data_IF_126483149634
#
_entry.id   IF_126483149634
#
_cell.length_a   1.000
_cell.length_b   1.000
_cell.length_c   1.000
_cell.angle_alpha   90.00
_cell.angle_beta   90.00
_cell.angle_gamma   90.00
#
_symmetry.space_group_name_H-M   'P 1'
#
loop_
_entity.id
_entity.type
_entity.pdbx_description
1 polymer ?
#
# COMPACT_ATOMS: atom_id res chain seq x y z
N UNK A 1 -1.99 0.65 28.61
CA UNK A 1 -1.00 2.31 28.17
C UNK A 1 -1.92 2.82 27.17
N UNK A 2 -2.31 4.20 27.34
CA UNK A 2 -2.39 5.00 26.19
C UNK A 2 -1.89 5.64 25.03
N UNK A 3 -2.46 4.73 23.91
CA UNK A 3 -1.55 5.19 22.69
C UNK A 3 -1.14 6.60 22.65
N UNK A 4 -0.15 7.60 22.43
CA UNK A 4 0.03 8.84 22.10
C UNK A 4 -0.17 8.75 20.65
N UNK A 5 -1.26 8.79 20.48
CA UNK A 5 -1.92 9.66 18.98
C UNK A 5 -1.14 10.58 18.32
N UNK A 6 -0.05 11.70 19.02
CA UNK A 6 0.52 12.70 18.60
C UNK A 6 1.09 12.40 17.30
N UNK A 7 2.01 11.58 17.52
CA UNK A 7 2.77 11.23 16.72
C UNK A 7 2.04 11.11 15.16
N UNK A 8 0.99 9.73 15.40
CA UNK A 8 0.41 9.54 14.31
C UNK A 8 -0.73 10.42 13.43
N UNK A 9 -1.19 11.77 14.78
CA UNK A 9 -2.01 12.52 13.71
C UNK A 9 -0.66 13.46 13.16
N UNK A 10 0.42 13.64 13.50
CA UNK A 10 1.57 14.43 12.86
C UNK A 10 1.62 13.64 11.49
N UNK A 11 1.74 12.41 11.69
CA UNK A 11 2.36 11.97 10.33
C UNK A 11 1.09 11.93 9.33
N UNK A 12 0.07 11.65 9.68
CA UNK A 12 -1.48 11.61 8.87
C UNK A 12 -1.14 12.50 7.79
N UNK A 13 -0.96 14.18 8.73
CA UNK A 13 -1.33 15.52 8.23
C UNK A 13 -0.01 15.79 7.92
N UNK A 14 0.91 14.94 7.58
CA UNK A 14 2.04 15.75 6.75
C UNK A 14 2.20 14.55 5.43
N UNK A 15 1.90 12.98 5.29
CA UNK A 15 1.17 12.30 4.42
C UNK A 15 -0.01 12.76 3.84
N UNK A 16 -0.92 14.07 3.93
CA UNK A 16 -2.22 14.34 3.49
C UNK A 16 -1.95 15.78 2.98
N UNK A 17 -0.68 16.07 3.18
CA UNK A 17 -0.43 18.09 2.85
C UNK A 17 0.94 17.73 1.67
N UNK A 18 1.56 16.84 1.85
CA UNK A 18 2.62 17.01 0.69
C UNK A 18 2.94 15.45 -0.05
N UNK A 19 3.02 16.31 -1.35
CA UNK A 19 2.79 14.68 -2.35
C UNK A 19 4.18 14.13 -2.38
N UNK A 20 5.19 13.87 -1.45
CA UNK A 20 6.68 13.84 -1.19
C UNK A 20 6.19 12.57 0.04
N UNK A 21 5.95 13.36 1.16
CA UNK A 21 5.30 12.35 2.18
C UNK A 21 4.68 11.98 2.28
N UNK A 22 3.11 12.26 1.04
CA UNK A 22 2.31 10.84 0.60
C UNK A 22 3.37 9.62 -0.06
N UNK A 23 3.77 9.97 -0.75
CA UNK A 23 5.01 8.92 -1.49
C UNK A 23 5.96 7.46 -0.61
N UNK A 24 6.30 8.72 0.00
CA UNK A 24 7.28 8.08 1.39
C UNK A 24 6.19 7.09 2.10
N UNK A 25 4.81 7.56 2.80
CA UNK A 25 4.28 6.86 3.37
C UNK A 25 3.31 5.72 2.40
N UNK A 26 3.13 5.82 1.07
CA UNK A 26 3.17 4.74 0.26
C UNK A 26 3.77 3.49 0.17
N UNK A 27 5.30 4.27 0.35
CA UNK A 27 6.28 2.77 0.40
C UNK A 27 6.54 2.25 2.08
N UNK A 28 5.77 3.37 3.15
CA UNK A 28 6.33 2.36 4.49
C UNK A 28 4.60 1.26 4.19
N UNK A 29 3.91 1.56 3.38
CA UNK A 29 2.70 0.56 3.59
C UNK A 29 2.83 -1.04 2.17
N UNK A 30 3.80 -0.39 1.41
CA UNK A 30 4.32 -1.70 0.58
C UNK A 30 4.81 -2.63 1.47
N UNK A 31 6.16 -2.09 2.56
CA UNK A 31 6.73 -2.99 3.52
C UNK A 31 6.16 -3.23 4.18
N UNK A 32 5.32 -2.90 5.08
CA UNK A 32 4.42 -3.41 5.74
C UNK A 32 2.90 -3.67 5.67
N UNK A 33 2.32 -4.41 4.78
CA UNK A 33 0.96 -4.43 4.93
C UNK A 33 0.11 -5.21 5.21
N UNK A 34 -0.09 -5.70 6.58
CA UNK A 34 -0.06 -6.65 7.40
C UNK A 34 -0.38 -5.67 8.60
N UNK A 35 0.70 -4.33 8.94
CA UNK A 35 0.34 -3.96 10.00
C UNK A 35 -0.80 -2.59 9.93
N UNK A 36 -1.20 -2.43 10.91
CA UNK A 36 -2.68 -1.43 11.42
C UNK A 36 -2.01 -0.10 10.21
N UNK A 37 -2.91 0.82 10.09
CA UNK A 37 -2.41 2.40 9.74
C UNK A 37 -1.39 2.79 10.64
N UNK A 38 -1.90 3.07 12.00
CA UNK A 38 -1.46 3.55 13.22
C UNK A 38 -0.06 3.27 13.25
N UNK A 39 0.49 2.02 12.76
CA UNK A 39 1.84 1.09 12.89
C UNK A 39 2.56 1.59 11.83
N UNK A 40 1.83 1.52 10.73
CA UNK A 40 2.60 2.29 9.75
C UNK A 40 2.89 3.84 9.50
N UNK A 41 1.84 4.40 9.77
CA UNK A 41 2.51 6.21 10.74
C UNK A 41 3.39 6.11 11.68
N UNK A 42 3.16 5.00 12.78
CA UNK A 42 4.45 5.33 13.33
C UNK A 42 6.01 4.93 12.99
N UNK A 43 5.62 3.82 12.11
CA UNK A 43 7.36 3.43 11.03
C UNK A 43 7.48 4.61 9.87
N UNK A 44 6.50 5.39 9.58
CA UNK A 44 6.81 6.54 8.88
C UNK A 44 7.47 7.40 9.84
N UNK A 45 7.52 7.85 10.59
CA UNK A 45 8.18 8.34 11.81
C UNK A 45 9.47 8.24 12.15
N UNK A 46 9.23 6.99 12.55
CA UNK A 46 10.88 6.55 13.32
C UNK A 46 11.83 6.34 11.89
N UNK A 47 11.43 6.16 10.60
CA UNK A 47 12.46 5.76 9.53
C UNK A 47 12.51 7.21 8.43
N UNK A 48 12.25 8.14 9.05
CA UNK A 48 12.66 9.59 8.65
C UNK A 48 14.29 9.57 8.45
N UNK A 49 14.94 9.48 9.56
CA UNK A 49 16.25 9.27 9.99
C UNK A 49 17.03 7.89 9.65
N UNK A 50 16.65 6.96 9.71
CA UNK A 50 17.08 5.49 9.51
C UNK A 50 15.89 4.81 8.83
N UNK A 51 16.41 4.80 6.89
CA UNK A 51 15.25 3.90 6.61
C UNK A 51 15.52 2.10 6.74
N UNK A 52 14.58 1.76 6.66
CA UNK A 52 14.36 0.04 6.31
C UNK A 52 14.02 -0.72 5.28
N UNK A 53 14.53 -2.21 5.05
CA UNK A 53 13.97 -2.63 3.89
C UNK A 53 13.34 -3.56 4.80
N UNK A 54 12.78 -4.30 5.36
CA UNK A 54 12.25 -5.60 5.87
C UNK A 54 12.43 -5.53 7.66
N UNK A 55 11.33 -5.31 8.62
CA UNK A 55 10.89 -5.62 9.82
C UNK A 55 10.42 -6.93 10.17
N UNK A 56 11.48 -7.43 10.74
CA UNK A 56 10.79 -8.96 11.59
C UNK A 56 11.14 -8.71 13.44
N UNK A 57 10.43 -8.78 14.20
CA UNK A 57 10.59 -8.87 15.53
C UNK A 57 11.88 -9.89 15.32
N UNK A 58 12.85 -9.87 16.80
CA UNK A 58 13.47 -11.11 16.94
C UNK A 58 13.69 -12.62 17.16
N UNK A 59 12.30 -12.90 17.49
CA UNK A 59 11.59 -14.12 17.64
C UNK A 59 11.60 -14.81 16.43
N UNK A 60 10.66 -13.84 15.38
CA UNK A 60 10.85 -14.43 14.23
C UNK A 60 12.12 -14.33 13.30
N UNK A 61 12.73 -13.33 13.30
CA UNK A 61 13.94 -13.84 13.30
C UNK A 61 14.98 -15.33 13.52
N UNK A 62 14.87 -15.50 14.42
CA UNK A 62 15.34 -16.32 15.13
C UNK A 62 14.82 -18.14 14.67
N UNK A 63 13.38 -17.82 14.56
CA UNK A 63 12.67 -19.10 13.52
C UNK A 63 12.82 -19.39 12.65
N UNK A 64 13.38 -18.62 12.37
CA UNK A 64 14.06 -18.50 10.59
C UNK A 64 15.54 -19.13 10.47
N UNK A 65 15.98 -18.60 11.60
CA UNK A 65 17.72 -19.35 11.57
C UNK A 65 18.57 -18.16 11.59
N UNK A 66 17.59 -16.55 11.89
CA UNK A 66 18.29 -15.85 11.32
C UNK A 66 19.09 -14.95 12.85
N UNK A 67 20.36 -14.31 13.08
CA UNK A 67 20.49 -13.45 13.68
C UNK A 67 20.41 -12.30 13.97
N UNK A 68 20.04 -11.47 15.10
CA UNK A 68 20.05 -10.03 15.04
C UNK A 68 21.27 -9.74 15.75
N UNK A 69 21.91 -9.13 14.91
CA UNK A 69 23.63 -8.22 15.41
C UNK A 69 23.34 -7.55 16.94
N UNK A 70 24.55 -7.76 17.80
CA UNK A 70 24.53 -7.55 19.29
C UNK A 70 23.72 -5.81 19.52
N UNK A 71 24.39 -5.01 18.51
CA UNK A 71 24.25 -3.82 19.00
C UNK A 71 23.15 -3.36 17.50
N UNK A 72 21.93 -4.37 16.82
CA UNK A 72 21.53 -3.42 16.09
C UNK A 72 20.55 -2.62 17.02
N UNK A 73 20.02 -1.88 15.86
CA UNK A 73 18.57 -0.49 16.42
C UNK A 73 17.51 -1.16 15.99
N UNK A 74 16.50 -0.33 16.54
CA UNK A 74 15.25 -1.48 16.69
C UNK A 74 14.29 -0.20 16.02
N UNK A 75 13.14 -0.27 15.74
CA UNK A 75 11.83 0.06 15.75
C UNK A 75 10.92 -0.52 16.59
N UNK A 76 9.76 0.09 16.99
CA UNK A 76 8.88 -0.31 17.55
C UNK A 76 7.43 -0.36 16.89
N UNK A 77 6.36 -0.93 17.57
CA UNK A 77 5.25 -0.82 16.95
C UNK A 77 4.41 -1.50 18.20
N UNK A 78 3.15 -0.72 18.01
CA UNK A 78 2.27 -1.11 18.85
C UNK A 78 1.47 -2.45 18.56
N UNK A 79 1.18 -3.52 19.97
CA UNK A 79 0.62 -4.45 19.72
C UNK A 79 -0.07 -4.72 20.60
N UNK A 80 -1.16 -5.30 20.42
CA UNK A 80 -2.50 -5.10 21.94
C UNK A 80 -2.13 -6.55 22.04
N UNK A 81 -2.13 -6.09 23.28
CA UNK A 81 -2.49 -6.85 24.98
C UNK A 81 -2.83 -8.04 24.59
N UNK A 82 -2.49 -9.55 24.74
CA UNK A 82 -2.64 -10.69 24.86
C UNK A 82 -3.04 -11.53 25.89
N UNK A 83 -3.65 -12.24 26.31
CA UNK A 83 -3.89 -12.82 27.15
C UNK A 83 -2.80 -14.31 27.33
N UNK A 84 -2.95 -15.55 28.16
CA UNK A 84 -2.22 -16.75 28.32
C UNK A 84 -2.44 -17.91 27.20
N UNK A 85 -3.58 -17.55 26.10
CA UNK A 85 -3.66 -18.14 25.00
C UNK A 85 -3.46 -17.86 23.55
N UNK A 86 -2.71 -16.41 23.63
CA UNK A 86 -2.13 -15.30 22.60
C UNK A 86 -3.84 -14.53 22.02
N UNK A 87 -4.54 -14.33 22.65
CA UNK A 87 -5.81 -13.94 22.26
C UNK A 87 -5.84 -12.32 23.02
N UNK A 88 -6.37 -11.37 21.83
CA UNK A 88 -6.46 -10.32 22.13
C UNK A 88 -7.14 -9.71 23.43
N UNK A 89 -6.99 -9.04 24.14
CA UNK A 89 -7.78 -8.38 25.33
C UNK A 89 -8.44 -7.38 25.01
N UNK A 90 -9.80 -8.02 25.01
CA UNK A 90 -10.53 -6.42 24.54
C UNK A 90 -11.35 -5.99 25.84
N UNK A 91 -11.66 -4.34 25.74
CA UNK A 91 -12.75 -3.87 26.73
C UNK A 91 -13.93 -4.73 26.89
N UNK A 92 -14.74 -4.51 27.66
CA UNK A 92 -16.04 -5.61 27.91
C UNK A 92 -16.87 -5.13 27.06
N UNK A 93 -18.10 -5.19 26.36
CA UNK A 93 -18.63 -4.91 25.38
C UNK A 93 -18.05 -3.98 24.20
N UNK A 94 -16.71 -4.03 23.81
CA UNK A 94 -16.25 -3.54 22.61
C UNK A 94 -14.86 -4.29 21.51
N UNK A 95 -15.03 -3.61 21.13
CA UNK A 95 -13.89 -4.44 19.46
C UNK A 95 -12.85 -3.55 19.62
N UNK A 96 -12.66 -2.71 20.83
CA UNK A 96 -11.37 -2.18 21.32
C UNK A 96 -10.32 -2.78 22.06
N UNK A 97 -9.24 -3.15 21.76
CA UNK A 97 -7.82 -4.00 23.18
C UNK A 97 -8.18 -3.08 24.19
N UNK A 98 -8.27 -3.59 24.61
CA UNK A 98 -7.69 -3.07 26.90
C UNK A 98 -6.74 -2.49 26.97
N UNK A 99 -5.35 -2.85 26.34
CA UNK A 99 -4.44 -2.19 26.24
C UNK A 99 -3.12 -2.15 25.19
N UNK A 100 -2.36 -1.78 25.36
CA UNK A 100 -1.48 -1.94 24.04
C UNK A 100 0.42 -1.94 24.98
N UNK A 101 1.16 -3.06 23.93
CA UNK A 101 2.59 -2.88 24.61
C UNK A 101 3.30 -2.73 23.36
N UNK A 102 4.42 -2.32 23.61
CA UNK A 102 6.05 -1.91 22.59
C UNK A 102 6.77 -3.49 22.24
N UNK A 103 6.43 -3.70 20.94
CA UNK A 103 6.77 -4.63 20.12
C UNK A 103 8.39 -4.32 19.27
N UNK A 104 9.26 -4.69 19.83
CA UNK A 104 10.56 -4.08 19.05
C UNK A 104 10.64 -4.67 17.74
N UNK A 105 10.81 -4.34 16.69
CA UNK A 105 11.34 -4.99 15.21
C UNK A 105 12.53 -4.12 14.84
N UNK A 106 13.59 -5.50 13.97
CA UNK A 106 14.72 -5.17 13.81
C UNK A 106 14.79 -5.64 12.48
N UNK A 107 15.71 -4.42 11.34
CA UNK A 107 15.62 -4.67 9.83
C UNK A 107 16.73 -5.48 9.58
N UNK A 108 16.11 -6.37 8.25
CA UNK A 108 17.21 -7.19 8.34
C UNK A 108 18.87 -7.09 7.89
N UNK A 109 18.97 -5.45 7.25
CA UNK A 109 19.88 -5.26 7.11
C UNK A 109 20.92 -5.01 8.78
N UNK A 110 20.29 -5.34 10.00
CA UNK A 110 20.87 -5.36 11.16
C UNK A 110 21.11 -6.84 11.56
N UNK A 111 20.90 -7.94 10.63
CA UNK A 111 20.88 -9.27 10.49
C UNK A 111 22.19 -10.36 10.00
N UNK A 112 22.55 -11.83 10.13
CA UNK A 112 23.36 -11.82 9.24
C UNK A 112 22.85 -12.51 8.22
N UNK A 113 21.44 -11.74 8.12
CA UNK A 113 20.75 -12.64 6.72
C UNK A 113 21.11 -11.66 5.45
N UNK A 114 21.41 -12.32 4.35
CA UNK A 114 21.78 -11.68 3.03
C UNK A 114 20.08 -11.62 2.53
N UNK A 115 19.68 -10.64 2.50
CA UNK A 115 18.09 -9.92 1.78
C UNK A 115 18.52 -9.87 0.16
N UNK A 116 18.18 -10.15 -0.84
CA UNK A 116 17.52 -10.49 -2.16
C UNK A 116 16.25 -9.71 -2.07
N UNK A 117 16.22 -8.96 -2.72
CA UNK A 117 15.17 -7.95 -2.74
C UNK A 117 14.21 -9.07 -4.25
N UNK A 118 13.25 -9.81 -4.44
CA UNK A 118 12.72 -10.16 -5.35
C UNK A 118 12.40 -8.73 -6.94
N UNK A 119 13.23 -9.54 -7.88
CA UNK A 119 12.96 -8.74 -9.00
C UNK A 119 11.78 -8.99 -10.16
N UNK A 120 10.56 -8.87 -10.22
CA UNK A 120 9.65 -9.52 -10.33
C UNK A 120 9.68 -8.66 -11.89
N UNK A 121 9.89 -9.02 -13.09
CA UNK A 121 9.10 -8.33 -14.64
C UNK A 121 7.27 -7.68 -14.48
N UNK A 122 7.46 -6.45 -14.52
CA UNK A 122 6.14 -5.95 -14.57
C UNK A 122 5.20 -6.69 -15.21
N UNK A 123 5.53 -7.73 -16.42
CA UNK A 123 5.09 -8.71 -17.02
C UNK A 123 4.16 -9.64 -16.04
N UNK A 124 5.26 -10.02 -15.03
CA UNK A 124 5.06 -11.13 -14.02
C UNK A 124 4.39 -10.51 -12.82
N UNK A 125 4.16 -9.50 -12.36
CA UNK A 125 3.43 -8.84 -11.44
C UNK A 125 2.32 -8.65 -12.06
N UNK A 126 2.35 -8.36 -13.41
CA UNK A 126 0.71 -7.95 -13.94
C UNK A 126 -0.18 -9.58 -13.90
N UNK A 127 0.46 -10.60 -13.87
CA UNK A 127 0.15 -11.70 -14.14
C UNK A 127 -0.52 -12.10 -12.77
N UNK A 128 0.73 -11.99 -12.18
CA UNK A 128 0.44 -12.34 -10.50
C UNK A 128 -0.78 -11.31 -10.08
N UNK A 129 -1.50 -10.47 -10.53
CA UNK A 129 -2.20 -9.02 -10.15
C UNK A 129 -3.68 -10.22 -10.50
N UNK A 130 -3.55 -10.12 -12.19
CA UNK A 130 -4.78 -10.67 -12.49
C UNK A 130 -5.19 -11.80 -12.50
N UNK A 131 -4.35 -12.90 -12.33
CA UNK A 131 -4.86 -14.02 -11.69
C UNK A 131 -5.59 -14.09 -10.66
N UNK A 132 -5.55 -13.32 -9.81
CA UNK A 132 -6.07 -13.27 -8.12
C UNK A 132 -7.37 -12.34 -8.43
N UNK A 133 -7.67 -11.21 -9.62
CA UNK A 133 -8.78 -10.13 -9.05
C UNK A 133 -9.27 -10.41 -10.69
N UNK A 134 -10.39 -10.36 -10.89
CA UNK A 134 -11.44 -10.01 -11.90
C UNK A 134 -11.81 -8.34 -11.21
N UNK A 135 -11.90 -7.95 -12.60
CA UNK A 135 -12.53 -8.09 -13.64
C UNK A 135 -11.80 -8.65 -14.92
N UNK A 136 -12.36 -8.97 -16.39
CA UNK A 136 -12.02 -9.38 -17.25
C UNK A 136 -11.24 -8.31 -17.93
N UNK A 137 -10.49 -8.38 -18.55
CA UNK A 137 -9.45 -8.11 -19.20
C UNK A 137 -9.60 -7.92 -20.62
N UNK A 138 -9.51 -6.93 -21.61
CA UNK A 138 -9.77 -7.48 -23.06
C UNK A 138 -8.86 -6.33 -24.03
N UNK A 139 -8.24 -7.04 -24.26
CA UNK A 139 -7.15 -6.37 -25.68
C UNK A 139 -8.12 -5.93 -27.02
N UNK A 140 -7.70 -4.04 -26.99
CA UNK A 140 -8.47 -3.84 -28.14
C UNK A 140 -7.81 -2.93 -28.68
N UNK A 141 -8.13 -2.29 -30.11
CA UNK A 141 -6.98 -1.75 -30.97
C UNK A 141 -7.39 -0.29 -30.60
N UNK A 142 -7.86 0.34 -30.04
CA UNK A 142 -8.29 1.72 -29.71
C UNK A 142 -9.45 1.43 -28.46
N UNK A 143 -9.17 2.93 -27.84
CA UNK A 143 -10.47 2.94 -26.42
C UNK A 143 -11.63 4.23 -27.05
N UNK A 144 -12.62 4.10 -27.40
CA UNK A 144 -13.42 5.16 -28.39
C UNK A 144 -13.25 6.17 -27.15
N UNK A 145 -13.67 7.31 -27.45
CA UNK A 145 -13.49 8.61 -27.33
C UNK A 145 -12.87 8.90 -26.00
N UNK A 146 -11.52 8.16 -25.91
CA UNK A 146 -10.36 8.42 -24.94
C UNK A 146 -8.87 8.66 -25.75
N UNK A 147 -8.56 9.69 -26.30
CA UNK A 147 -7.67 9.44 -27.31
C UNK A 147 -6.32 9.48 -26.35
N UNK A 148 -5.48 8.39 -26.57
CA UNK A 148 -3.92 8.20 -25.73
C UNK A 148 -4.43 7.23 -24.81
N UNK A 149 -5.56 6.91 -24.16
CA UNK A 149 -5.65 6.23 -23.11
C UNK A 149 -5.29 4.79 -23.51
N UNK A 150 -3.85 4.06 -22.78
CA UNK A 150 -3.52 2.77 -22.38
C UNK A 150 -4.32 1.56 -21.90
N UNK A 151 -5.46 2.32 -20.87
CA UNK A 151 -6.21 1.44 -20.56
C UNK A 151 -7.64 2.13 -19.81
N UNK A 152 -8.67 1.50 -19.75
CA UNK A 152 -10.11 1.90 -18.94
C UNK A 152 -10.71 0.62 -19.13
N UNK A 153 -11.28 1.67 -17.37
CA UNK A 153 -12.35 0.22 -16.85
C UNK A 153 -13.55 0.76 -17.10
N UNK A 154 -14.73 0.23 -18.27
CA UNK A 154 -15.89 0.34 -17.94
C UNK A 154 -16.77 -0.43 -17.23
N UNK A 155 -18.00 0.96 -16.48
CA UNK A 155 -18.53 0.46 -15.18
C UNK A 155 -19.83 -0.16 -15.99
N UNK A 156 -20.37 0.06 -17.16
CA UNK A 156 -21.71 -0.54 -18.11
C UNK A 156 -20.92 -2.12 -18.14
N UNK A 157 -19.76 -2.09 -18.71
CA UNK A 157 -19.25 -3.59 -19.05
C UNK A 157 -18.53 -4.51 -18.16
N UNK A 158 -18.05 -4.04 -17.03
CA UNK A 158 -17.59 -4.41 -15.73
C UNK A 158 -16.45 -5.17 -16.51
N UNK A 159 -15.78 -4.46 -17.54
CA UNK A 159 -14.48 -5.11 -17.85
C UNK A 159 -13.57 -3.99 -17.84
N UNK A 160 -11.66 -4.09 -18.31
CA UNK A 160 -10.56 -3.42 -18.98
C UNK A 160 -10.51 -3.38 -19.97
N UNK A 161 -10.27 -2.39 -20.77
CA UNK A 161 -10.30 -2.66 -21.91
C UNK A 161 -8.59 -1.61 -22.26
N UNK A 162 -8.29 -2.72 -23.03
CA UNK A 162 -6.05 -1.73 -22.91
C UNK A 162 -5.93 -2.01 -24.32
N UNK A 163 -5.05 -0.67 -24.49
CA UNK A 163 -4.97 -1.11 -25.88
C UNK A 163 -3.55 -1.72 -26.21
N UNK A 164 -3.64 -2.18 -27.26
CA UNK A 164 -2.44 -3.30 -28.07
C UNK A 164 -1.56 -2.02 -28.31
N UNK A 165 -0.83 -2.12 -28.03
CA UNK A 165 0.86 -1.49 -28.15
C UNK A 165 2.24 -1.86 -27.97
N UNK A 166 2.82 -2.16 -29.32
CA UNK A 166 4.42 -2.36 -28.91
C UNK A 166 4.94 -1.09 -28.50
N UNK A 167 4.69 0.38 -28.63
CA UNK A 167 5.53 1.51 -28.49
C UNK A 167 5.29 1.82 -26.62
N UNK A 168 4.77 1.30 -25.95
CA UNK A 168 4.33 1.33 -24.91
C UNK A 168 5.03 0.16 -23.62
N UNK A 169 5.93 1.45 -22.79
CA UNK A 169 6.88 0.34 -21.93
C UNK A 169 5.90 -0.42 -21.02
N UNK A 170 6.75 -2.38 -20.69
CA UNK A 170 5.75 -2.42 -19.57
C UNK A 170 5.31 -2.41 -18.79
N UNK A 171 6.39 -1.32 -18.04
CA UNK A 171 5.43 -0.31 -16.50
C UNK A 171 4.47 0.63 -16.82
N UNK A 172 4.50 1.43 -17.75
CA UNK A 172 3.49 1.81 -18.08
C UNK A 172 2.30 1.50 -18.15
N UNK A 173 1.98 0.20 -18.84
CA UNK A 173 1.05 -0.92 -18.73
C UNK A 173 1.08 -1.50 -17.75
N UNK A 174 1.62 -1.61 -16.83
CA UNK A 174 1.41 -2.16 -15.42
C UNK A 174 0.84 -1.04 -14.42
N UNK A 175 1.24 0.11 -14.30
CA UNK A 175 0.64 1.11 -13.83
C UNK A 175 -0.65 1.98 -14.01
N UNK A 176 -1.20 1.26 -15.64
CA UNK A 176 -2.48 1.93 -16.21
C UNK A 176 -3.66 0.67 -15.76
N UNK A 177 -3.32 -0.11 -15.90
CA UNK A 177 -4.24 -1.41 -15.58
C UNK A 177 -4.41 -1.82 -14.40
N UNK A 178 -3.41 -1.32 -13.37
CA UNK A 178 -3.75 -1.30 -12.13
C UNK A 178 -4.57 0.23 -11.65
N UNK A 179 -4.24 0.98 -12.05
CA UNK A 179 -5.56 2.22 -12.46
C UNK A 179 -6.56 1.65 -12.38
N UNK A 180 -6.92 0.85 -12.90
CA UNK A 180 -8.15 0.82 -13.92
C UNK A 180 -8.95 0.08 -13.17
N UNK A 181 -7.69 -1.48 -12.72
CA UNK A 181 -8.26 -2.14 -11.47
C UNK A 181 -9.03 -1.92 -9.97
N UNK A 182 -8.28 -0.66 -9.72
CA UNK A 182 -8.54 0.02 -8.82
C UNK A 182 -10.24 0.62 -8.64
N UNK A 183 -10.49 1.39 -10.34
CA UNK A 183 -11.51 1.60 -10.46
C UNK A 183 -12.75 0.80 -10.54
N UNK A 184 -12.46 -0.38 -10.88
CA UNK A 184 -13.39 -1.46 -10.59
C UNK A 184 -13.58 -2.14 -9.39
N UNK A 185 -12.67 -2.30 -8.39
CA UNK A 185 -12.78 -2.36 -6.89
C UNK A 185 -14.09 -1.37 -6.47
N UNK A 186 -13.66 0.00 -6.87
CA UNK A 186 -14.26 1.28 -6.09
C UNK A 186 -15.41 1.31 -6.63
N UNK A 187 -15.70 1.10 -7.77
CA UNK A 187 -16.97 0.76 -8.38
C UNK A 187 -18.09 -0.34 -7.73
N UNK A 188 -17.34 -1.82 -7.66
CA UNK A 188 -18.04 -2.88 -7.09
C UNK A 188 -18.25 -2.60 -5.72
N UNK A 189 -17.90 -1.86 -4.97
CA UNK A 189 -18.08 -1.39 -3.43
C UNK A 189 -19.80 -0.70 -3.21
N UNK A 190 -19.67 0.05 -4.83
CA UNK A 190 -21.06 1.01 -4.42
C UNK A 190 -22.23 0.24 -4.53
N UNK A 191 -22.26 -1.15 -5.02
CA UNK A 191 -23.49 -1.75 -5.43
C UNK A 191 -24.70 -1.79 -4.91
N UNK A 192 -24.21 -1.83 -3.14
CA UNK A 192 -25.18 -2.03 -2.00
C UNK A 192 -25.15 -0.27 -1.06
N UNK A 193 -24.77 0.48 -1.80
CA UNK A 193 -25.03 2.33 -1.59
C UNK A 193 -25.63 2.85 -2.23
N UNK A 194 -26.50 4.02 -1.82
CA UNK A 194 -27.38 5.18 -2.50
C UNK A 194 -26.21 5.88 -3.33
N UNK A 195 -25.06 5.82 -3.64
CA UNK A 195 -24.10 6.57 -3.78
C UNK A 195 -23.55 6.03 -5.01
N UNK A 196 -23.87 6.68 -6.33
CA UNK A 196 -23.53 6.38 -7.60
C UNK A 196 -21.63 6.64 -7.71
N UNK A 197 -21.00 5.66 -8.23
CA UNK A 197 -19.75 5.54 -9.01
C UNK A 197 -19.41 6.51 -9.94
N UNK A 198 -18.44 8.20 -9.60
CA UNK A 198 -18.11 8.65 -9.63
C UNK A 198 -16.42 8.40 -10.18
N UNK A 199 -15.97 7.98 -11.55
CA UNK A 199 -14.25 8.13 -11.80
C UNK A 199 -13.52 9.27 -11.40
N UNK A 200 -14.14 10.50 -11.38
CA UNK A 200 -12.85 11.84 -10.97
C UNK A 200 -12.79 11.95 -9.28
N UNK A 201 -13.95 11.20 -8.96
CA UNK A 201 -13.52 11.17 -7.23
C UNK A 201 -12.79 10.52 -6.61
N UNK A 202 -12.73 9.56 -7.54
CA UNK A 202 -11.99 7.86 -7.06
C UNK A 202 -10.29 7.60 -7.84
N UNK A 203 -10.27 8.67 -8.80
CA UNK A 203 -9.24 8.40 -9.68
C UNK A 203 -7.89 8.69 -9.00
N UNK A 204 -7.82 9.75 -7.83
CA UNK A 204 -6.56 9.79 -7.50
C UNK A 204 -6.24 8.67 -6.16
N UNK A 205 -6.92 8.25 -5.78
CA UNK A 205 -6.72 6.98 -5.33
C UNK A 205 -6.81 5.49 -5.59
N UNK A 206 -7.40 5.20 -6.66
CA UNK A 206 -6.25 4.54 -7.69
C UNK A 206 -5.02 4.64 -8.38
N UNK A 207 -4.84 5.69 -8.76
CA UNK A 207 -3.40 6.14 -8.68
C UNK A 207 -2.48 6.35 -7.51
N UNK A 208 -3.27 6.45 -6.28
CA UNK A 208 -1.91 5.84 -5.06
C UNK A 208 -1.92 4.17 -4.79
N UNK A 209 -2.98 3.62 -5.32
CA UNK A 209 -2.94 2.14 -5.58
C UNK A 209 -1.78 1.47 -6.08
N UNK A 210 -2.01 2.10 -7.35
CA UNK A 210 -1.33 1.85 -8.15
C UNK A 210 0.21 2.33 -8.40
N UNK A 211 0.43 3.61 -7.73
CA UNK A 211 1.99 4.21 -7.14
C UNK A 211 2.33 2.78 -6.41
N UNK A 212 1.67 2.28 -5.16
CA UNK A 212 1.91 1.62 -4.31
C UNK A 212 2.53 0.27 -4.90
N UNK A 213 1.68 -0.50 -5.43
CA UNK A 213 1.63 -1.87 -6.24
C UNK A 213 2.98 -1.91 -6.69
N UNK A 214 3.11 -0.48 -7.73
CA UNK A 214 4.40 -0.20 -8.89
C UNK A 214 5.68 -0.25 -7.83
N UNK A 215 5.64 0.44 -6.71
CA UNK A 215 6.14 0.52 -5.87
C UNK A 215 7.34 -0.93 -5.17
N UNK A 216 6.00 -1.89 -4.92
CA UNK A 216 5.92 -2.91 -4.11
C UNK A 216 6.75 -3.73 -5.12
N UNK A 217 6.35 -4.17 -6.31
CA UNK A 217 6.82 -4.93 -7.62
C UNK A 217 8.40 -4.43 -8.17
N UNK A 218 8.83 -3.28 -7.71
CA UNK A 218 10.01 -2.44 -8.10
C UNK A 218 9.81 -2.18 -9.60
N UNK A 219 8.63 -1.75 -10.33
CA UNK A 219 8.02 -0.99 -11.38
C UNK A 219 7.99 0.51 -11.45
N UNK A 220 8.36 0.63 -12.58
CA UNK A 220 8.27 2.48 -12.29
C UNK A 220 7.35 3.08 -12.06
N UNK A 221 7.24 3.96 -11.36
CA UNK A 221 6.30 4.59 -10.81
C UNK A 221 5.94 5.80 -11.43
N UNK A 222 6.91 6.28 -12.63
CA UNK A 222 7.09 7.42 -13.42
C UNK A 222 5.31 7.98 -14.10
N UNK A 223 4.96 7.24 -14.81
CA UNK A 223 3.52 6.77 -15.52
C UNK A 223 2.56 7.71 -14.21
N UNK A 224 2.66 6.88 -13.11
CA UNK A 224 1.53 7.41 -12.25
C UNK A 224 1.58 8.80 -11.36
N UNK A 225 1.02 9.90 -12.04
CA UNK A 225 0.66 10.87 -11.41
C UNK A 225 -0.13 11.39 -9.68
N UNK A 226 0.39 11.66 -8.62
CA UNK A 226 0.20 11.19 -7.69
C UNK A 226 0.84 13.22 -6.65
N UNK A 227 1.29 13.77 -7.85
CA UNK A 227 2.20 14.96 -7.14
C UNK A 227 0.70 16.32 -6.87
N UNK A 228 -0.32 16.13 -7.53
CA UNK A 228 -1.06 17.18 -6.88
C UNK A 228 -2.32 16.05 -5.67
N UNK A 229 -2.05 16.87 -4.79
CA UNK A 229 -3.01 16.21 -4.05
C UNK A 229 -4.59 17.30 -4.22
N UNK A 230 -5.78 16.08 -3.99
CA UNK A 230 -6.96 17.00 -4.25
C UNK A 230 -7.24 17.76 -3.15
N UNK A 231 -7.88 18.91 -3.17
CA UNK A 231 -8.59 19.62 -2.21
C UNK A 231 -9.04 18.92 -1.07
N UNK A 232 -9.27 17.79 -1.20
CA UNK A 232 -10.54 17.21 -0.37
C UNK A 232 -9.55 16.81 0.94
N UNK A 233 -8.15 16.03 0.55
CA UNK A 233 -7.49 15.66 1.58
C UNK A 233 -6.35 16.58 2.33
N UNK A 234 -6.26 17.76 1.03
CA UNK A 234 -5.82 18.85 2.12
C UNK A 234 -6.50 19.74 3.44
N UNK A 235 -7.68 19.52 2.91
CA UNK A 235 -8.90 19.79 4.23
C UNK A 235 -9.00 19.01 5.31
N UNK A 236 -8.25 17.68 5.04
CA UNK A 236 -8.37 16.59 6.11
C UNK A 236 -7.37 16.57 6.74
N UNK A 237 -6.04 17.09 6.26
CA UNK A 237 -4.58 17.37 7.30
C UNK A 237 -4.63 18.34 8.60
#
# INVERSE_FOLDING_TARGET
>A
MNIDNKWVNQMSKWALSDPAALKYFLNIMTKCPDYSLNNQLLLMYQSQERPFTMLKAQDVWERQGVSVNQDAAYYYIWEPDKDENGEVIYIKNSREPAGYHYKYMYDVNDTNYTYVQPQPTSLQALEALLTRHKPPVEVVDEIKNIAGARAMYSPKDKAIYVVRSSKVPADDFFTAIVTEMGHAICHSQMKDTTMTYNRAYYHFTCCTAAYALASKYNVSTAAVNIDILPDRLIKMG
#
